data_IF_560617125129
#
_entry.id   IF_560617125129
#
_cell.length_a   1.000
_cell.length_b   1.000
_cell.length_c   1.000
_cell.angle_alpha   90.00
_cell.angle_beta   90.00
_cell.angle_gamma   90.00
#
_symmetry.space_group_name_H-M   'P 1'
#
loop_
_entity.id
_entity.type
_entity.pdbx_description
1 polymer ?
#
# COMPACT_ATOMS: atom_id res chain seq x y z
N UNK A 1 8.48 0.22 -20.60
CA UNK A 1 7.83 1.18 -20.10
C UNK A 1 6.14 0.72 -19.78
N UNK A 2 5.64 -0.36 -20.74
CA UNK A 2 4.32 -0.45 -20.16
C UNK A 2 3.80 -1.28 -19.15
N UNK A 3 4.82 -1.99 -18.19
CA UNK A 3 4.69 -2.46 -17.11
C UNK A 3 4.47 -1.02 -16.03
N UNK A 4 4.61 -0.03 -16.03
CA UNK A 4 4.68 1.28 -14.83
C UNK A 4 3.47 1.41 -15.08
N UNK A 5 2.47 1.75 -15.72
CA UNK A 5 1.07 2.01 -16.63
C UNK A 5 0.07 1.35 -15.18
N UNK A 6 0.33 -0.24 -15.19
CA UNK A 6 -0.90 -1.74 -14.98
C UNK A 6 -0.45 -1.31 -13.07
N UNK A 7 0.59 -1.26 -12.62
CA UNK A 7 1.09 -1.42 -11.16
C UNK A 7 0.09 -0.11 -10.72
N UNK A 8 0.16 1.09 -10.87
CA UNK A 8 -0.86 2.17 -10.41
C UNK A 8 -2.21 2.15 -10.47
N UNK A 9 -2.78 1.35 -11.55
CA UNK A 9 -4.00 1.33 -11.60
C UNK A 9 -4.14 0.05 -10.56
N UNK A 10 -3.59 -1.10 -10.98
CA UNK A 10 -3.99 -1.81 -9.82
C UNK A 10 -4.01 -1.94 -8.30
N UNK A 11 -2.89 -0.73 -8.15
CA UNK A 11 -2.79 -0.37 -6.56
C UNK A 11 -3.64 0.84 -5.95
N UNK A 12 -4.07 1.57 -6.81
CA UNK A 12 -5.48 2.64 -7.06
C UNK A 12 -6.30 1.49 -6.82
N UNK A 13 -6.64 0.74 -7.81
CA UNK A 13 -7.82 -0.20 -8.14
C UNK A 13 -8.51 -0.92 -6.91
N UNK A 14 -7.02 -1.24 -5.86
CA UNK A 14 -7.32 -2.02 -4.55
C UNK A 14 -7.37 -1.29 -3.93
N UNK A 15 -6.66 -0.31 -3.87
CA UNK A 15 -7.18 0.43 -2.82
C UNK A 15 -8.62 0.79 -3.01
N UNK A 16 -9.43 1.43 -4.07
CA UNK A 16 -10.81 1.40 -4.62
C UNK A 16 -11.75 0.12 -3.49
N UNK A 17 -11.43 -1.26 -4.04
CA UNK A 17 -11.66 -2.24 -3.83
C UNK A 17 -12.17 -2.62 -2.11
N UNK A 18 -11.39 -1.82 -1.65
CA UNK A 18 -11.38 -1.58 -0.08
C UNK A 18 -12.78 -1.12 0.63
N UNK A 19 -12.84 -0.10 -0.13
CA UNK A 19 -13.79 0.94 -0.03
C UNK A 19 -15.29 1.12 0.20
N UNK A 20 -15.69 -0.50 -0.99
CA UNK A 20 -17.04 -1.38 -0.63
C UNK A 20 -17.37 -1.63 0.44
N UNK A 21 -18.00 -0.99 1.25
CA UNK A 21 -19.04 -1.43 2.96
C UNK A 21 -18.27 -0.85 4.13
N UNK A 22 -17.35 -0.14 3.97
CA UNK A 22 -16.88 0.54 5.21
C UNK A 22 -17.71 1.38 5.53
N UNK A 23 -18.14 1.77 6.77
CA UNK A 23 -19.11 3.12 7.73
C UNK A 23 -18.27 4.42 7.88
N UNK A 24 -16.97 3.84 8.24
CA UNK A 24 -15.56 5.24 8.75
C UNK A 24 -14.24 4.93 8.65
N UNK A 25 -13.48 5.84 8.03
CA UNK A 25 -11.99 5.70 8.08
C UNK A 25 -11.36 6.21 9.75
N UNK A 26 -10.03 5.27 10.13
CA UNK A 26 -10.22 5.64 10.96
C UNK A 26 -8.73 5.90 11.00
N UNK A 27 -8.34 7.16 11.47
CA UNK A 27 -6.44 7.22 11.27
C UNK A 27 -5.60 6.27 12.28
N UNK A 28 -6.12 5.22 13.29
CA UNK A 28 -5.34 4.37 13.92
C UNK A 28 -6.07 3.42 14.75
N UNK A 29 -5.38 2.40 14.96
CA UNK A 29 -5.95 1.23 16.50
C UNK A 29 -5.86 1.55 17.58
N UNK A 30 -4.83 2.70 17.84
CA UNK A 30 -4.42 3.09 19.23
C UNK A 30 -5.58 4.67 19.60
N UNK A 31 -6.05 5.19 18.61
CA UNK A 31 -6.75 6.19 18.79
C UNK A 31 -8.33 5.02 18.43
N UNK A 32 -8.19 3.93 18.19
CA UNK A 32 -9.52 3.14 18.45
C UNK A 32 -10.33 3.42 19.78
N UNK A 33 -11.12 3.70 20.37
CA UNK A 33 -11.96 3.78 21.80
C UNK A 33 -12.38 2.18 20.92
N UNK A 34 -12.60 1.66 22.34
CA UNK A 34 -13.24 0.39 22.58
C UNK A 34 -14.67 -0.11 22.40
N UNK A 35 -15.10 1.22 21.74
CA UNK A 35 -16.38 1.56 20.95
C UNK A 35 -16.78 1.39 19.56
N UNK A 36 -15.71 1.10 18.87
CA UNK A 36 -15.75 1.33 17.35
C UNK A 36 -16.51 0.08 16.76
N UNK A 37 -17.55 0.61 15.77
CA UNK A 37 -18.30 -0.47 15.40
C UNK A 37 -17.45 -1.35 14.56
N UNK A 38 -18.27 -2.77 14.32
CA UNK A 38 -17.42 -4.04 13.41
C UNK A 38 -17.27 -3.44 11.88
N UNK A 39 -17.25 -2.67 11.70
CA UNK A 39 -17.41 -1.95 10.00
C UNK A 39 -16.52 -0.43 10.03
N UNK A 40 -15.74 -0.45 11.16
CA UNK A 40 -14.61 0.73 10.83
C UNK A 40 -13.58 -0.51 10.22
N UNK A 41 -12.13 0.29 9.52
CA UNK A 41 -11.36 0.41 9.18
C UNK A 41 -10.12 1.56 9.27
N UNK A 42 -9.17 0.78 9.27
CA UNK A 42 -8.31 2.24 9.57
C UNK A 42 -7.15 2.45 8.54
N UNK A 43 -6.31 3.36 8.35
CA UNK A 43 -5.59 3.63 7.68
C UNK A 43 -4.43 2.27 7.20
N UNK A 44 -4.18 2.09 8.38
CA UNK A 44 -3.11 0.72 8.45
C UNK A 44 -3.61 0.03 7.88
N UNK A 45 -5.05 -0.71 8.31
CA UNK A 45 -5.58 -2.14 7.59
C UNK A 45 -5.72 -1.68 6.56
N UNK A 46 -5.88 -1.05 5.39
CA UNK A 46 -6.47 -0.17 4.21
C UNK A 46 -5.38 -0.48 3.50
N UNK A 47 -3.85 0.16 4.07
CA UNK A 47 -2.16 -0.20 3.37
C UNK A 47 -1.99 -1.25 3.52
N UNK A 48 -2.10 -2.14 4.48
CA UNK A 48 -1.31 -3.85 5.06
C UNK A 48 -2.45 -4.17 3.37
N UNK A 49 -3.68 -4.38 3.59
CA UNK A 49 -4.12 -4.83 2.77
C UNK A 49 -4.43 -4.74 1.38
N UNK A 50 -3.58 -3.12 0.62
CA UNK A 50 -3.50 -2.84 -0.52
C UNK A 50 -2.32 -3.60 -0.94
N UNK A 51 -1.26 -3.64 0.15
CA UNK A 51 0.12 -4.10 0.25
C UNK A 51 0.30 -5.59 -0.24
N UNK A 52 -0.22 -6.28 0.48
CA UNK A 52 -0.78 -7.52 0.26
C UNK A 52 -1.21 -8.14 -1.49
N UNK A 53 -1.94 -7.24 -1.33
CA UNK A 53 -3.22 -7.56 -2.41
C UNK A 53 -2.02 -7.37 -3.72
N UNK A 54 -1.05 -6.38 -4.18
CA UNK A 54 -0.48 -5.94 -5.12
C UNK A 54 0.98 -6.75 -4.95
N UNK A 55 1.35 -7.63 -3.77
CA UNK A 55 2.51 -8.35 -3.78
C UNK A 55 1.74 -9.92 -4.77
N UNK A 56 0.79 -10.01 -4.04
CA UNK A 56 0.03 -11.26 -4.50
C UNK A 56 -0.23 -11.16 -6.27
N UNK A 57 -0.66 -9.96 -6.92
CA UNK A 57 -0.07 -10.22 -8.06
C UNK A 57 1.24 -9.84 -8.48
N UNK A 58 2.41 -9.12 -8.02
CA UNK A 58 3.40 -9.61 -8.02
C UNK A 58 4.16 -10.78 -8.52
N UNK A 59 3.88 -11.75 -7.21
CA UNK A 59 4.23 -12.86 -7.28
C UNK A 59 3.65 -13.95 -8.02
N UNK A 60 2.35 -13.99 -8.70
CA UNK A 60 1.82 -14.40 -10.01
C UNK A 60 2.28 -14.47 -11.25
N UNK A 61 2.47 -12.60 -11.34
CA UNK A 61 3.13 -12.25 -13.03
C UNK A 61 4.68 -12.27 -12.90
N UNK A 62 5.42 -12.69 -11.62
CA UNK A 62 7.07 -13.01 -12.07
C UNK A 62 7.10 -14.91 -11.76
N UNK A 63 6.23 -15.37 -11.29
CA UNK A 63 6.44 -16.63 -11.10
C UNK A 63 5.80 -17.51 -12.48
N UNK A 64 4.75 -16.85 -13.24
CA UNK A 64 4.28 -16.57 -15.14
C UNK A 64 5.47 -16.80 -15.69
N UNK A 65 6.39 -15.93 -16.07
CA UNK A 65 7.51 -15.21 -16.44
C UNK A 65 8.66 -16.44 -16.33
N UNK A 66 8.95 -16.59 -15.15
CA UNK A 66 9.87 -17.44 -14.86
C UNK A 66 9.47 -19.06 -15.19
N UNK A 67 8.29 -19.76 -15.26
CA UNK A 67 7.68 -20.94 -15.22
C UNK A 67 7.79 -21.30 -17.38
N UNK A 68 7.89 -20.21 -18.00
CA UNK A 68 8.31 -20.36 -19.93
C UNK A 68 9.36 -21.94 -19.76
N UNK A 69 9.82 -22.31 -18.69
CA UNK A 69 11.09 -23.36 -19.18
C UNK A 69 10.39 -24.54 -18.81
N UNK A 70 10.01 -24.52 -17.17
CA UNK A 70 9.35 -25.75 -16.71
C UNK A 70 7.97 -25.82 -16.17
N UNK A 71 7.00 -25.92 -16.63
CA UNK A 71 5.72 -25.94 -16.43
C UNK A 71 5.23 -26.84 -15.41
N UNK A 72 5.08 -25.87 -14.06
CA UNK A 72 4.25 -26.42 -13.02
C UNK A 72 2.96 -25.02 -13.47
N UNK A 73 2.15 -25.59 -13.00
CA UNK A 73 0.80 -24.80 -13.74
C UNK A 73 0.63 -23.56 -12.25
N UNK A 74 -0.09 -22.96 -12.79
CA UNK A 74 0.13 -21.29 -11.50
C UNK A 74 -1.08 -21.79 -11.84
N UNK A 75 -1.81 -21.77 -10.25
CA UNK A 75 -2.79 -21.15 -10.01
C UNK A 75 -3.35 -20.17 -9.73
N UNK A 76 -4.17 -19.56 -10.72
CA UNK A 76 -4.15 -17.83 -10.85
C UNK A 76 -5.55 -17.65 -9.61
N UNK A 77 -6.05 -18.97 -9.40
CA UNK A 77 -7.57 -18.31 -8.41
C UNK A 77 -6.45 -18.52 -6.80
N UNK A 78 -5.55 -19.43 -6.51
CA UNK A 78 -4.97 -19.56 -5.24
C UNK A 78 -4.65 -18.03 -4.93
N UNK A 79 -4.05 -16.84 -6.04
CA UNK A 79 -3.79 -16.22 -5.46
C UNK A 79 -4.76 -14.81 -5.30
N UNK A 80 -5.83 -14.61 -5.28
CA UNK A 80 -7.00 -14.10 -5.92
C UNK A 80 -8.02 -13.95 -5.00
N UNK A 81 -8.39 -15.56 -4.33
CA UNK A 81 -9.45 -15.72 -4.18
C UNK A 81 -9.26 -15.63 -2.60
N UNK A 82 -8.28 -15.39 -1.71
CA UNK A 82 -8.26 -15.30 -0.02
C UNK A 82 -7.50 -14.49 0.12
N UNK A 83 -7.48 -13.90 1.75
CA UNK A 83 -6.53 -12.61 1.90
C UNK A 83 -5.25 -13.90 2.53
N UNK A 84 -3.94 -13.43 1.70
CA UNK A 84 -2.99 -13.87 2.24
C UNK A 84 -1.80 -12.90 3.00
N UNK A 85 -1.27 -13.43 3.84
CA UNK A 85 0.36 -13.24 4.51
C UNK A 85 0.85 -13.51 3.70
N UNK A 86 2.25 -12.72 3.74
CA UNK A 86 3.67 -12.74 3.25
C UNK A 86 3.94 -14.34 3.01
N UNK A 87 3.91 -14.87 3.88
CA UNK A 87 4.54 -16.15 3.53
C UNK A 87 3.79 -16.96 3.10
N UNK A 88 2.76 -17.45 3.20
CA UNK A 88 1.25 -17.44 2.20
C UNK A 88 1.94 -17.35 0.69
N UNK A 89 1.97 -15.84 0.15
CA UNK A 89 2.79 -15.68 -1.10
C UNK A 89 3.22 -16.46 -1.46
N UNK A 90 4.83 -16.41 -0.60
CA UNK A 90 5.99 -17.26 -1.04
C UNK A 90 5.35 -18.56 -0.81
N UNK A 91 5.06 -19.77 -0.01
CA UNK A 91 4.84 -20.02 -0.76
C UNK A 91 3.89 -20.70 -1.36
N UNK A 92 3.11 -19.70 -1.93
CA UNK A 92 2.53 -20.45 -3.39
C UNK A 92 3.22 -19.79 -4.79
N UNK A 93 3.98 -18.99 -4.82
CA UNK A 93 5.37 -18.58 -5.42
C UNK A 93 6.26 -19.47 -5.60
N UNK A 94 6.75 -20.19 -4.81
CA UNK A 94 7.89 -21.08 -4.20
C UNK A 94 7.74 -21.81 -3.63
N UNK A 95 6.50 -23.00 -4.28
CA UNK A 95 6.45 -24.39 -3.33
C UNK A 95 7.44 -25.35 -3.55
N UNK A 96 8.94 -25.05 -3.79
CA UNK A 96 9.98 -26.05 -4.12
C UNK A 96 10.66 -25.30 -2.80
N UNK A 97 10.61 -24.11 -1.88
CA UNK A 97 11.13 -24.14 -0.59
C UNK A 97 11.13 -25.12 0.07
N UNK A 98 12.16 -25.30 1.16
CA UNK A 98 11.80 -25.46 2.47
C UNK A 98 11.50 -24.73 3.24
N UNK A 99 11.06 -24.42 4.68
CA UNK A 99 10.80 -23.43 5.69
C UNK A 99 11.29 -22.73 6.04
N UNK A 100 13.26 -22.89 6.23
CA UNK A 100 14.34 -22.21 6.13
C UNK A 100 14.60 -21.25 5.27
N UNK A 101 14.25 -21.53 3.79
CA UNK A 101 14.16 -20.92 2.53
C UNK A 101 13.51 -19.68 2.56
N UNK A 102 11.71 -20.27 2.92
CA UNK A 102 10.45 -19.50 2.90
C UNK A 102 10.51 -18.34 3.87
N UNK A 103 11.43 -18.88 5.25
CA UNK A 103 11.12 -17.58 6.50
C UNK A 103 12.77 -16.82 5.64
N UNK A 104 13.51 -17.41 5.41
CA UNK A 104 15.08 -16.46 4.65
C UNK A 104 14.67 -15.12 3.97
N UNK A 105 13.06 -15.74 2.65
CA UNK A 105 12.83 -15.00 2.04
C UNK A 105 11.51 -13.97 2.34
N UNK A 106 10.88 -14.35 3.03
CA UNK A 106 9.50 -13.58 3.86
C UNK A 106 10.07 -12.54 4.82
N UNK A 107 11.10 -12.59 5.84
CA UNK A 107 10.72 -12.01 6.43
C UNK A 107 11.55 -10.42 6.10
N UNK A 108 12.54 -10.39 5.24
CA UNK A 108 12.99 -8.92 4.94
C UNK A 108 12.02 -7.79 4.01
N UNK A 109 10.78 -8.68 3.67
CA UNK A 109 9.89 -8.24 3.31
C UNK A 109 8.45 -7.74 3.85
N UNK A 110 8.55 -8.32 4.71
CA UNK A 110 7.80 -8.12 6.44
C UNK A 110 8.39 -7.09 7.10
N UNK A 111 9.06 -6.75 7.10
CA UNK A 111 10.33 -5.61 7.68
C UNK A 111 9.99 -4.32 6.76
N UNK A 112 9.72 -4.47 5.26
CA UNK A 112 9.78 -3.56 4.89
C UNK A 112 8.01 -3.05 4.76
N UNK A 113 7.22 -4.15 4.75
CA UNK A 113 6.02 -3.77 4.61
C UNK A 113 5.27 -3.21 6.13
N UNK A 114 6.20 -3.50 7.10
CA UNK A 114 5.89 -2.74 8.73
C UNK A 114 6.34 -1.69 8.68
N UNK A 115 7.54 -1.05 8.06
CA UNK A 115 8.15 0.11 8.21
C UNK A 115 7.52 1.11 7.15
N UNK A 116 6.97 0.60 6.20
CA UNK A 116 5.81 1.38 5.32
C UNK A 116 4.28 1.81 5.99
N UNK A 117 4.25 0.52 6.33
CA UNK A 117 2.59 1.20 7.65
C UNK A 117 2.86 1.61 8.80
N UNK A 118 4.04 1.30 9.54
CA UNK A 118 4.41 2.70 10.82
C UNK A 118 4.62 3.42 10.35
N UNK A 119 5.07 4.30 9.06
CA UNK A 119 5.36 5.38 9.18
C UNK A 119 3.90 5.89 7.99
N UNK A 120 3.09 5.53 7.73
CA UNK A 120 1.83 5.86 7.52
C UNK A 120 1.12 6.25 8.74
N UNK A 121 0.78 5.71 9.48
CA UNK A 121 0.54 5.45 11.09
C UNK A 121 0.99 6.90 11.84
N UNK A 122 2.24 6.88 11.50
CA UNK A 122 2.83 7.73 12.43
C UNK A 122 2.71 9.42 12.15
N UNK A 123 2.09 9.43 10.71
CA UNK A 123 1.70 10.87 10.15
C UNK A 123 0.51 11.43 11.36
N UNK A 124 -0.23 10.69 11.98
CA UNK A 124 -1.07 11.43 13.31
C UNK A 124 -0.61 11.47 14.49
N UNK A 125 0.73 11.11 14.78
CA UNK A 125 1.11 11.21 15.92
C UNK A 125 2.75 11.94 15.75
N UNK A 126 3.30 12.04 14.91
CA UNK A 126 4.24 12.72 14.67
C UNK A 126 4.05 14.31 14.78
N UNK A 127 5.28 14.60 16.06
CA UNK A 127 5.18 16.51 16.26
C UNK A 127 5.05 17.39 14.68
N UNK A 128 5.67 16.64 14.05
CA UNK A 128 6.02 17.49 13.28
C UNK A 128 4.86 17.47 11.77
N UNK A 129 4.31 16.24 11.82
CA UNK A 129 2.97 15.96 10.62
C UNK A 129 1.23 15.74 11.02
N UNK A 130 1.24 15.72 12.74
CA UNK A 130 0.08 15.63 13.48
C UNK A 130 -0.68 16.62 13.31
N UNK A 131 -0.45 17.73 13.37
CA UNK A 131 -1.10 19.46 12.86
C UNK A 131 -0.90 19.94 11.89
N UNK A 132 -0.25 19.03 10.55
CA UNK A 132 -0.03 19.82 9.38
C UNK A 132 -1.19 19.41 8.39
N UNK A 133 -2.00 20.35 8.56
CA UNK A 133 -3.23 20.55 7.82
C UNK A 133 -2.56 19.81 5.84
N UNK A 134 -1.78 20.23 5.60
CA UNK A 134 -1.16 19.31 4.06
C UNK A 134 -1.58 18.13 4.52
N UNK A 135 -0.73 17.23 5.75
CA UNK A 135 -0.34 15.96 5.55
C UNK A 135 -1.95 14.91 6.31
N UNK A 136 -3.09 15.68 6.45
CA UNK A 136 -4.25 15.33 6.53
C UNK A 136 -5.82 15.74 5.24
N UNK A 137 -4.61 16.41 4.66
CA UNK A 137 -6.13 16.67 3.87
C UNK A 137 -7.12 17.52 3.83
N UNK A 138 -7.35 18.30 5.15
CA UNK A 138 -8.10 19.01 6.16
C UNK A 138 -7.78 20.61 6.37
N UNK A 139 -8.75 21.27 6.42
CA UNK A 139 -8.92 22.82 6.82
C UNK A 139 -8.43 23.01 5.00
N UNK A 140 -9.50 22.39 4.27
CA UNK A 140 -9.37 23.13 3.05
C UNK A 140 -7.47 23.03 2.26
N UNK A 141 -6.95 22.44 2.94
CA UNK A 141 -5.76 22.84 2.18
C UNK A 141 -5.31 21.45 1.27
N UNK A 142 -6.24 21.86 0.24
CA UNK A 142 -5.84 21.06 -0.88
C UNK A 142 -5.02 21.27 -2.02
N UNK A 143 -4.46 21.91 -2.56
CA UNK A 143 -3.35 22.52 -2.86
C UNK A 143 -2.32 22.34 -2.35
N UNK A 144 -2.11 22.11 -0.98
CA UNK A 144 -0.85 22.05 -0.34
C UNK A 144 -0.38 20.43 -0.42
N UNK A 145 -1.68 19.61 0.18
CA UNK A 145 -1.56 18.32 0.23
C UNK A 145 -1.30 17.92 -1.10
N UNK A 146 -1.84 18.66 -1.97
CA UNK A 146 -1.62 17.72 -3.25
C UNK A 146 0.26 18.06 -3.82
N UNK A 147 0.76 19.11 -3.82
CA UNK A 147 2.01 19.61 -3.68
C UNK A 147 2.89 18.59 -3.12
N UNK A 148 2.58 18.40 -1.61
CA UNK A 148 3.26 17.05 -0.93
C UNK A 148 2.92 16.03 -1.21
N UNK A 149 2.16 15.12 -2.05
CA UNK A 149 2.00 14.00 -2.32
C UNK A 149 3.01 13.89 -3.88
N UNK A 150 3.02 14.69 -4.65
CA UNK A 150 3.38 15.26 -5.82
C UNK A 150 5.44 15.02 -5.32
N UNK A 151 5.86 16.22 -4.28
CA UNK A 151 6.98 15.87 -4.00
C UNK A 151 7.38 15.19 -2.98
N UNK A 152 6.54 13.76 -2.29
CA UNK A 152 6.92 12.62 -2.00
C UNK A 152 7.59 11.81 -3.07
N UNK A 153 6.26 11.94 -3.84
CA UNK A 153 6.34 10.85 -5.24
C UNK A 153 7.64 11.64 -5.77
N UNK A 154 8.10 12.45 -6.26
CA UNK A 154 9.32 12.68 -7.06
C UNK A 154 10.43 12.48 -5.87
N UNK A 155 10.46 12.32 -4.71
CA UNK A 155 11.53 12.37 -3.65
C UNK A 155 11.57 10.88 -3.74
N UNK A 156 10.81 9.50 -3.96
CA UNK A 156 10.51 8.18 -4.13
C UNK A 156 11.27 7.82 -5.09
N UNK A 157 10.99 8.00 -6.32
CA UNK A 157 11.54 8.14 -7.94
C UNK A 157 12.63 8.58 -7.44
N UNK A 158 13.55 9.26 -7.00
CA UNK A 158 14.88 10.10 -6.74
C UNK A 158 15.36 8.92 -6.30
N UNK A 159 15.06 8.49 -5.25
CA UNK A 159 15.79 7.63 -4.21
C UNK A 159 15.84 6.11 -4.73
N UNK A 160 14.89 5.94 -5.49
CA UNK A 160 15.22 4.57 -5.90
C UNK A 160 16.01 4.31 -7.46
N UNK A 161 16.23 5.40 -7.92
CA UNK A 161 16.65 5.73 -9.33
C UNK A 161 18.63 5.70 -8.62
N UNK A 162 18.72 5.82 -7.29
CA UNK A 162 20.28 5.81 -6.84
C UNK A 162 20.70 4.70 -6.21
N UNK A 163 21.45 4.09 -6.93
CA UNK A 163 21.97 2.31 -7.08
C UNK A 163 22.48 2.32 -5.66
N UNK A 164 22.66 3.14 -5.23
CA UNK A 164 23.70 3.35 -4.15
C UNK A 164 23.31 3.78 -2.50
N UNK A 165 22.11 3.96 -2.58
CA UNK A 165 21.31 4.48 -1.41
C UNK A 165 20.45 3.28 -0.85
N UNK A 166 20.40 3.12 0.21
CA UNK A 166 18.98 2.47 1.22
C UNK A 166 18.03 3.42 0.67
N UNK A 167 16.72 2.02 0.54
CA UNK A 167 15.57 2.48 0.33
C UNK A 167 15.27 2.41 1.60
N UNK A 168 15.26 2.97 2.62
CA UNK A 168 14.54 2.91 3.61
C UNK A 168 13.78 4.77 3.53
N UNK A 169 14.31 5.51 3.15
CA UNK A 169 13.64 6.91 3.01
C UNK A 169 12.80 6.41 2.13
N UNK A 170 12.67 5.86 0.78
CA UNK A 170 11.72 5.81 0.03
C UNK A 170 10.64 5.22 0.43
N UNK A 171 10.52 4.32 1.24
CA UNK A 171 9.72 3.31 2.27
C UNK A 171 8.85 4.24 3.18
N UNK A 172 10.04 4.72 3.95
CA UNK A 172 9.58 6.17 4.61
C UNK A 172 8.27 7.32 4.22
N UNK A 173 8.77 8.20 3.05
CA UNK A 173 8.01 8.36 2.30
C UNK A 173 6.92 8.21 1.57
N UNK A 174 7.05 6.56 1.45
CA UNK A 174 5.82 6.36 0.33
C UNK A 174 4.83 5.82 1.69
N UNK A 175 4.73 5.86 2.71
CA UNK A 175 3.96 5.51 3.96
C UNK A 175 3.11 6.74 4.41
N UNK A 176 3.78 7.97 4.54
CA UNK A 176 3.42 8.81 4.61
C UNK A 176 2.51 9.86 3.73
N UNK A 177 3.36 8.90 2.06
CA UNK A 177 2.07 9.61 0.87
C UNK A 177 0.88 9.00 1.15
N UNK A 178 1.14 7.37 1.24
CA UNK A 178 -0.47 6.75 1.22
C UNK A 178 -1.58 7.51 2.54
N UNK A 179 -0.89 7.92 3.37
CA UNK A 179 -1.66 8.57 4.47
C UNK A 179 -1.94 9.37 3.78
N UNK A 180 -1.79 10.71 3.51
CA UNK A 180 -2.27 11.90 2.98
C UNK A 180 -3.17 11.73 1.69
N UNK A 181 -3.22 10.36 1.04
CA UNK A 181 -4.10 10.14 -0.39
C UNK A 181 -4.93 9.43 0.35
N UNK A 182 -5.03 8.25 1.36
CA UNK A 182 -6.40 7.70 1.81
C UNK A 182 -7.27 9.24 2.70
N UNK A 183 -6.74 10.16 3.58
CA UNK A 183 -7.35 11.33 4.21
C UNK A 183 -8.26 12.03 2.65
N UNK A 184 -7.28 12.15 2.01
CA UNK A 184 -8.37 12.66 0.54
C UNK A 184 -9.54 11.94 -0.19
N UNK A 185 -9.20 10.85 0.13
CA UNK A 185 -10.10 9.86 -0.43
C UNK A 185 -11.17 9.65 0.81
N UNK A 186 -10.92 10.07 2.57
CA UNK A 186 -11.52 9.91 3.37
C UNK A 186 -12.21 11.38 3.67
N UNK A 187 -12.05 12.41 3.21
CA UNK A 187 -12.34 13.64 3.62
C UNK A 187 -13.33 14.66 2.02
N UNK A 188 -12.99 13.53 0.75
CA UNK A 188 -13.46 14.17 -0.71
C UNK A 188 -14.66 13.67 -1.29
N UNK A 189 -15.44 13.89 -1.92
CA UNK A 189 -16.32 13.15 -2.54
C UNK A 189 -16.07 12.60 -3.91
N UNK A 190 -14.53 12.63 -4.45
CA UNK A 190 -13.75 12.60 -5.38
C UNK A 190 -14.82 11.55 -6.26
N UNK A 191 -14.87 10.45 -5.90
CA UNK A 191 -15.12 9.25 -6.59
C UNK A 191 -16.88 9.29 -6.45
N UNK A 192 -17.49 9.63 -5.81
CA UNK A 192 -18.75 10.16 -5.98
C UNK A 192 -19.29 11.15 -6.68
N UNK A 193 -18.30 12.08 -7.39
CA UNK A 193 -18.39 13.40 -8.68
C UNK A 193 -18.04 12.21 -9.49
N UNK A 194 -17.58 10.54 -9.93
CA UNK A 194 -17.44 10.31 -10.85
C UNK A 194 -15.96 10.07 -11.03
N UNK A 195 -14.72 10.99 -10.48
CA UNK A 195 -13.83 11.28 -10.76
C UNK A 195 -12.98 10.09 -10.55
N UNK A 196 -12.11 9.42 -11.90
CA UNK A 196 -11.20 8.22 -11.80
C UNK A 196 -9.93 9.26 -11.90
N UNK A 197 -9.54 10.31 -12.06
CA UNK A 197 -7.92 10.55 -13.00
C UNK A 197 -7.38 11.47 -11.72
N UNK A 198 -6.11 11.66 -11.52
CA UNK A 198 -5.27 12.47 -10.93
C UNK A 198 -5.45 13.75 -11.31
N UNK A 199 -6.00 14.92 -10.80
CA UNK A 199 -6.72 16.34 -11.07
C UNK A 199 -5.19 17.12 -11.28
N UNK A 200 -4.54 17.16 -12.37
CA UNK A 200 -2.69 17.98 -12.76
C UNK A 200 -3.18 19.26 -12.16
#
# INVERSE_FOLDING_TARGET
VLMKSNTYIQFSFYLLLNLAGTYAFIPHPLVADVSLSSNSITHTEITQLAVIRSLARFFFDTRLFANDTNATFVNEEAYFTAEHTIDDLYELAHPEYNAFELISCSLPLKFIVDSMITENALVDFDYSTRKVAAAHYDNEAFINASRRILQFRERIINNINNISQDLSNARDLLGQLLHTLQDFYSHSNWIEMGKTDINK
#
